data_IF_524660068560
#
_entry.id   IF_524660068560
#
_cell.length_a   1.000
_cell.length_b   1.000
_cell.length_c   1.000
_cell.angle_alpha   90.00
_cell.angle_beta   90.00
_cell.angle_gamma   90.00
#
_symmetry.space_group_name_H-M   'P 1'
#
loop_
_entity.id
_entity.type
_entity.pdbx_description
1 polymer ?
#
# COMPACT_ATOMS: atom_id res chain seq x y z
N UNK A 1 57.34 43.33 13.73
CA UNK A 1 58.25 43.07 12.42
C UNK A 1 58.17 41.81 11.76
N UNK A 2 57.09 41.86 10.50
CA UNK A 2 57.39 40.69 9.88
C UNK A 2 56.00 39.96 10.04
N UNK A 3 54.96 40.01 8.93
CA UNK A 3 54.29 39.53 7.94
C UNK A 3 54.19 37.88 7.36
N UNK A 4 53.21 37.82 7.54
CA UNK A 4 51.92 37.76 6.15
C UNK A 4 52.31 36.24 5.75
N UNK A 5 51.38 35.89 5.21
CA UNK A 5 50.49 35.33 3.81
C UNK A 5 49.60 33.61 4.95
N UNK A 6 48.54 33.37 3.62
CA UNK A 6 47.29 34.01 3.21
C UNK A 6 48.31 32.69 2.25
N UNK A 7 47.40 31.30 1.98
CA UNK A 7 46.73 31.06 0.33
C UNK A 7 45.78 29.72 1.09
N UNK A 8 44.37 29.78 1.34
CA UNK A 8 43.52 30.04 0.10
C UNK A 8 43.47 29.16 -1.14
N UNK A 9 43.19 27.76 -1.04
CA UNK A 9 42.84 27.13 -2.57
C UNK A 9 41.48 27.20 -2.38
N UNK A 10 40.30 27.70 -3.04
CA UNK A 10 39.74 27.26 -3.96
C UNK A 10 39.36 26.52 -4.91
N UNK A 11 38.54 25.14 -4.29
CA UNK A 11 38.02 24.05 -5.66
C UNK A 11 36.73 24.91 -6.05
N UNK A 12 36.88 25.42 -7.48
CA UNK A 12 35.64 25.57 -8.22
C UNK A 12 35.14 24.81 -8.84
N UNK A 13 33.50 24.57 -8.31
CA UNK A 13 32.97 23.84 -9.14
C UNK A 13 31.24 24.57 -9.23
N UNK A 14 31.35 25.43 -10.48
CA UNK A 14 29.57 25.80 -10.82
C UNK A 14 30.01 26.26 -12.24
N UNK A 15 30.19 25.61 -12.94
CA UNK A 15 29.33 25.89 -14.19
C UNK A 15 28.04 24.90 -14.69
N UNK A 16 26.98 25.24 -14.36
CA UNK A 16 25.85 24.43 -15.51
C UNK A 16 25.17 25.80 -15.67
N UNK A 17 24.89 25.54 -17.12
CA UNK A 17 23.93 26.30 -17.65
C UNK A 17 22.67 26.08 -17.48
N UNK A 18 21.80 27.22 -17.48
CA UNK A 18 20.56 27.24 -17.66
C UNK A 18 20.42 26.85 -18.77
N UNK A 19 19.81 25.64 -19.71
CA UNK A 19 18.89 25.31 -20.67
C UNK A 19 17.45 25.06 -20.70
N UNK A 20 16.36 25.67 -21.24
CA UNK A 20 15.49 26.08 -21.19
C UNK A 20 15.17 24.90 -22.48
N UNK A 21 14.25 24.02 -22.04
CA UNK A 21 13.32 22.82 -22.89
C UNK A 21 12.74 21.91 -22.14
N UNK A 22 11.44 21.64 -22.05
CA UNK A 22 10.48 21.71 -23.18
C UNK A 22 9.22 21.68 -22.42
N UNK A 23 8.15 22.10 -23.38
CA UNK A 23 6.79 21.82 -22.85
C UNK A 23 6.36 20.54 -22.97
N UNK A 24 5.64 20.37 -21.91
CA UNK A 24 5.17 19.51 -21.42
C UNK A 24 3.21 19.68 -21.60
N UNK A 25 2.51 20.00 -22.44
CA UNK A 25 1.03 19.48 -22.76
C UNK A 25 1.01 18.28 -21.91
N UNK A 26 -0.06 17.96 -20.99
CA UNK A 26 -0.60 16.90 -20.22
C UNK A 26 -2.01 17.23 -20.57
N UNK A 27 -2.67 16.92 -21.70
CA UNK A 27 -4.34 16.25 -21.81
C UNK A 27 -4.21 14.66 -21.65
N UNK A 28 -5.04 15.16 -20.24
CA UNK A 28 -5.35 13.72 -19.87
C UNK A 28 -6.91 13.92 -19.23
N UNK A 29 -7.52 14.31 -20.08
CA UNK A 29 -9.06 14.26 -19.98
C UNK A 29 -9.62 12.81 -21.13
N UNK A 30 -9.82 11.77 -20.64
CA UNK A 30 -10.04 10.85 -21.88
C UNK A 30 -11.00 9.87 -20.92
N UNK A 31 -12.58 9.99 -21.27
CA UNK A 31 -13.34 9.32 -20.53
C UNK A 31 -13.42 7.76 -20.87
N UNK A 32 -13.46 7.07 -19.89
CA UNK A 32 -13.80 5.40 -19.51
C UNK A 32 -14.84 5.50 -20.72
N UNK A 33 -14.58 4.38 -21.81
CA UNK A 33 -15.59 3.98 -22.34
C UNK A 33 -16.65 3.16 -21.56
N UNK A 34 -17.81 3.36 -21.96
CA UNK A 34 -19.30 2.78 -21.21
C UNK A 34 -19.41 1.26 -22.21
N UNK A 35 -19.20 0.58 -20.79
CA UNK A 35 -19.47 -1.39 -21.26
C UNK A 35 -21.38 -1.00 -21.23
N UNK A 36 -21.56 -0.83 -22.60
CA UNK A 36 -22.80 -1.50 -23.04
C UNK A 36 -23.16 -2.58 -22.36
N UNK A 37 -24.12 -3.43 -21.84
CA UNK A 37 -24.66 -4.47 -20.83
C UNK A 37 -25.64 -5.13 -22.72
N UNK A 38 -24.83 -6.41 -22.83
CA UNK A 38 -25.46 -6.88 -23.26
C UNK A 38 -26.77 -7.80 -23.03
N UNK A 39 -28.04 -7.24 -23.65
CA UNK A 39 -28.99 -8.04 -23.62
C UNK A 39 -28.90 -9.60 -24.06
N UNK A 40 -29.09 -10.86 -23.62
CA UNK A 40 -29.56 -11.66 -24.24
C UNK A 40 -30.95 -11.65 -24.39
N UNK A 41 -31.52 -11.66 -25.62
CA UNK A 41 -32.37 -12.05 -26.42
C UNK A 41 -33.10 -13.38 -25.92
N UNK A 42 -34.22 -13.95 -24.88
CA UNK A 42 -34.90 -14.80 -24.96
C UNK A 42 -35.27 -15.50 -26.97
N UNK A 43 -34.42 -17.01 -26.65
CA UNK A 43 -34.59 -18.27 -28.13
C UNK A 43 -35.46 -19.30 -28.07
N UNK A 44 -36.48 -18.65 -28.20
CA UNK A 44 -37.79 -18.99 -28.80
C UNK A 44 -37.71 -20.53 -29.21
N UNK A 45 -37.77 -21.77 -28.82
CA UNK A 45 -37.50 -23.08 -29.44
C UNK A 45 -39.28 -23.28 -30.13
N UNK A 46 -39.05 -23.17 -31.71
CA UNK A 46 -40.37 -23.71 -32.35
C UNK A 46 -39.69 -25.02 -33.04
N UNK A 47 -40.99 -25.80 -32.10
CA UNK A 47 -41.48 -27.33 -32.63
C UNK A 47 -42.09 -27.30 -33.87
N UNK A 48 -41.17 -27.92 -34.74
CA UNK A 48 -41.65 -28.18 -36.10
C UNK A 48 -42.43 -29.70 -36.60
N UNK A 49 -43.47 -29.85 -36.72
CA UNK A 49 -43.96 -30.67 -36.88
C UNK A 49 -44.10 -31.03 -38.88
N UNK A 50 -44.17 -32.19 -38.75
CA UNK A 50 -43.36 -32.70 -40.28
C UNK A 50 -44.89 -33.96 -40.19
N UNK A 51 -45.97 -34.17 -40.62
CA UNK A 51 -47.44 -34.56 -41.73
C UNK A 51 -46.68 -36.02 -42.27
N UNK A 52 -48.28 -36.15 -41.74
CA UNK A 52 -48.65 -37.31 -42.64
C UNK A 52 -48.49 -37.07 -44.29
N UNK A 53 -48.44 -38.41 -45.08
CA UNK A 53 -49.39 -38.58 -46.60
C UNK A 53 -48.40 -39.74 -47.20
N UNK A 54 -49.18 -40.70 -47.33
CA UNK A 54 -49.35 -41.92 -48.50
C UNK A 54 -49.97 -42.90 -48.22
N UNK A 55 -51.64 -42.91 -48.65
CA UNK A 55 -52.13 -43.73 -49.69
C UNK A 55 -52.24 -44.93 -50.03
N UNK A 56 -53.82 -45.83 -49.56
CA UNK A 56 -54.21 -46.24 -50.12
C UNK A 56 -53.79 -47.52 -51.26
N UNK A 57 -53.47 -48.33 -51.05
CA UNK A 57 -54.08 -49.22 -52.13
C UNK A 57 -54.97 -50.48 -51.84
N UNK A 58 -55.89 -50.89 -52.78
CA UNK A 58 -56.88 -51.80 -52.64
C UNK A 58 -56.61 -53.14 -53.34
N UNK A 59 -56.70 -54.24 -52.88
CA UNK A 59 -56.64 -55.37 -53.51
C UNK A 59 -57.96 -56.39 -53.33
N UNK A 60 -58.51 -57.05 -53.73
CA UNK A 60 -59.42 -58.35 -53.57
C UNK A 60 -58.68 -59.41 -53.46
N UNK A 61 -59.35 -60.85 -53.32
CA UNK A 61 -58.78 -61.88 -53.03
C UNK A 61 -58.69 -63.04 -53.99
N UNK A 62 -57.16 -63.19 -54.40
CA UNK A 62 -56.91 -64.49 -55.40
C UNK A 62 -56.25 -65.49 -54.67
N UNK A 63 -56.72 -66.94 -54.92
CA UNK A 63 -56.42 -68.26 -54.19
C UNK A 63 -54.50 -68.48 -54.99
N UNK A 64 -53.61 -68.62 -53.78
CA UNK A 64 -52.33 -69.05 -54.02
C UNK A 64 -51.53 -69.41 -53.12
N UNK A 65 -52.13 -70.67 -52.21
CA UNK A 65 -51.90 -71.35 -50.91
C UNK A 65 -50.46 -71.74 -51.04
N UNK A 66 -49.64 -71.83 -51.38
CA UNK A 66 -48.19 -72.49 -51.82
C UNK A 66 -46.79 -71.77 -51.51
N UNK A 67 -47.27 -70.52 -51.90
CA UNK A 67 -46.58 -69.04 -51.77
C UNK A 67 -46.41 -68.40 -50.59
N UNK A 68 -47.42 -68.28 -49.81
CA UNK A 68 -48.15 -67.45 -49.52
C UNK A 68 -47.58 -67.36 -47.91
N UNK A 69 -47.07 -68.97 -47.46
CA UNK A 69 -46.62 -68.82 -46.09
C UNK A 69 -44.57 -68.53 -46.25
N UNK A 70 -44.23 -68.50 -47.08
CA UNK A 70 -42.96 -68.13 -47.46
C UNK A 70 -42.80 -66.89 -47.26
N UNK A 71 -43.80 -66.00 -47.75
CA UNK A 71 -43.58 -64.65 -47.68
C UNK A 71 -43.90 -63.79 -46.26
N UNK A 72 -45.10 -64.30 -46.18
CA UNK A 72 -45.39 -64.09 -44.44
C UNK A 72 -44.32 -64.46 -43.20
N UNK A 73 -43.52 -65.27 -43.72
CA UNK A 73 -42.23 -65.91 -42.21
C UNK A 73 -41.75 -64.26 -42.60
N UNK A 74 -41.12 -63.45 -44.05
CA UNK A 74 -40.09 -63.19 -44.45
C UNK A 74 -40.91 -62.12 -44.25
N UNK A 75 -41.94 -61.23 -44.30
CA UNK A 75 -42.37 -60.17 -44.16
C UNK A 75 -42.25 -59.88 -42.34
N UNK A 76 -42.65 -61.07 -41.74
CA UNK A 76 -42.53 -61.00 -40.22
C UNK A 76 -41.23 -61.27 -39.57
N UNK A 77 -40.34 -61.47 -40.26
CA UNK A 77 -39.00 -61.46 -40.20
C UNK A 77 -38.17 -59.80 -40.01
N UNK A 78 -38.65 -59.52 -41.62
CA UNK A 78 -38.31 -58.23 -41.61
C UNK A 78 -39.26 -56.90 -40.50
N UNK A 79 -40.38 -57.59 -40.34
CA UNK A 79 -40.66 -56.13 -39.28
C UNK A 79 -40.55 -56.37 -38.00
N UNK A 80 -39.97 -57.76 -37.21
CA UNK A 80 -38.82 -58.46 -36.70
C UNK A 80 -37.51 -57.44 -36.44
N UNK A 81 -37.07 -57.40 -37.27
CA UNK A 81 -35.82 -56.81 -37.43
C UNK A 81 -36.26 -55.17 -37.43
N UNK A 82 -37.10 -54.69 -38.19
CA UNK A 82 -37.10 -53.20 -37.85
C UNK A 82 -37.60 -52.99 -36.66
N UNK A 83 -38.62 -53.57 -36.07
CA UNK A 83 -38.92 -53.50 -34.55
C UNK A 83 -37.76 -53.48 -33.66
N UNK A 84 -36.47 -54.12 -33.92
CA UNK A 84 -35.27 -54.38 -33.04
C UNK A 84 -34.68 -53.65 -33.39
N UNK A 85 -34.59 -53.01 -34.51
CA UNK A 85 -33.47 -52.01 -34.93
C UNK A 85 -34.27 -50.12 -34.55
N UNK A 86 -35.63 -50.10 -34.29
CA UNK A 86 -36.26 -49.25 -33.88
C UNK A 86 -36.09 -49.18 -32.47
N UNK A 87 -36.06 -50.47 -31.20
CA UNK A 87 -36.25 -50.43 -30.27
C UNK A 87 -34.88 -49.71 -29.96
N UNK A 88 -33.36 -50.51 -30.83
CA UNK A 88 -31.86 -49.68 -30.41
C UNK A 88 -31.90 -48.63 -30.73
N UNK A 89 -32.44 -48.11 -31.89
CA UNK A 89 -32.30 -46.58 -31.83
C UNK A 89 -33.35 -45.69 -30.27
N UNK A 90 -34.16 -46.14 -30.09
CA UNK A 90 -35.16 -45.55 -29.04
C UNK A 90 -33.91 -45.98 -27.90
N UNK A 91 -33.54 -46.94 -27.74
CA UNK A 91 -32.36 -47.55 -26.29
C UNK A 91 -31.36 -46.47 -26.73
N UNK A 92 -30.76 -46.13 -27.48
CA UNK A 92 -29.41 -44.98 -28.30
C UNK A 92 -30.07 -43.40 -27.93
N UNK A 93 -31.16 -43.40 -28.57
CA UNK A 93 -32.18 -41.88 -28.28
C UNK A 93 -32.36 -41.50 -26.46
N UNK A 94 -32.72 -42.55 -26.13
CA UNK A 94 -32.83 -42.71 -24.12
C UNK A 94 -31.20 -42.35 -23.55
N UNK A 95 -30.43 -42.86 -24.09
CA UNK A 95 -28.96 -42.72 -23.52
C UNK A 95 -28.88 -41.36 -23.92
N UNK A 96 -28.77 -41.04 -24.94
CA UNK A 96 -28.38 -39.90 -25.08
C UNK A 96 -29.30 -38.26 -24.46
N UNK A 97 -30.68 -38.37 -23.94
CA UNK A 97 -31.41 -37.58 -22.95
C UNK A 97 -30.98 -37.69 -21.86
N UNK A 98 -30.49 -38.81 -21.50
CA UNK A 98 -29.54 -38.99 -20.22
C UNK A 98 -28.61 -37.89 -20.20
N UNK A 99 -27.49 -38.24 -21.06
CA UNK A 99 -26.37 -37.96 -21.48
C UNK A 99 -26.31 -35.95 -21.16
N UNK A 100 -27.54 -35.90 -22.35
CA UNK A 100 -27.57 -34.60 -22.48
C UNK A 100 -28.59 -33.60 -21.10
N UNK A 101 -29.55 -34.12 -20.55
CA UNK A 101 -29.43 -33.87 -19.20
C UNK A 101 -28.02 -33.47 -18.01
N UNK A 102 -27.60 -34.17 -18.31
CA UNK A 102 -26.17 -34.55 -17.11
C UNK A 102 -25.37 -33.72 -17.66
N UNK A 103 -25.20 -33.16 -18.89
CA UNK A 103 -24.37 -32.14 -19.20
C UNK A 103 -25.20 -30.56 -18.85
N UNK A 104 -26.33 -30.84 -19.35
CA UNK A 104 -26.98 -29.53 -18.92
C UNK A 104 -27.21 -29.03 -17.20
N UNK A 105 -27.49 -29.76 -16.55
CA UNK A 105 -26.89 -29.98 -15.15
C UNK A 105 -25.79 -29.42 -14.91
N UNK A 106 -24.81 -30.13 -15.94
CA UNK A 106 -23.23 -29.53 -15.24
C UNK A 106 -22.94 -28.01 -15.54
N UNK A 107 -23.66 -27.91 -17.05
CA UNK A 107 -23.73 -26.15 -17.51
C UNK A 107 -24.27 -25.56 -16.65
N UNK A 108 -25.34 -25.77 -15.89
CA UNK A 108 -26.44 -24.55 -14.83
C UNK A 108 -25.12 -24.42 -13.34
N UNK A 109 -24.16 -25.56 -13.25
CA UNK A 109 -23.51 -25.76 -12.17
C UNK A 109 -22.50 -24.74 -12.61
N UNK A 110 -21.73 -24.46 -13.79
CA UNK A 110 -20.47 -23.59 -13.75
C UNK A 110 -21.00 -22.12 -14.16
N UNK A 111 -22.56 -22.41 -14.87
CA UNK A 111 -22.89 -20.88 -14.65
C UNK A 111 -23.60 -19.91 -13.24
N UNK A 112 -24.09 -21.11 -12.22
CA UNK A 112 -23.80 -20.58 -10.30
C UNK A 112 -22.53 -20.03 -10.42
N UNK A 113 -21.71 -21.10 -10.43
CA UNK A 113 -20.18 -21.28 -10.05
C UNK A 113 -19.54 -19.62 -10.73
N UNK A 114 -19.97 -19.23 -11.93
CA UNK A 114 -19.58 -17.93 -12.70
C UNK A 114 -20.02 -17.24 -11.96
N UNK A 115 -21.37 -16.80 -11.54
CA UNK A 115 -22.15 -15.41 -11.25
C UNK A 115 -21.59 -15.55 -9.52
N UNK A 116 -21.33 -16.45 -8.76
CA UNK A 116 -20.32 -16.64 -7.44
C UNK A 116 -18.87 -15.85 -7.83
N UNK A 117 -18.50 -16.24 -8.50
CA UNK A 117 -16.85 -15.68 -8.74
C UNK A 117 -17.28 -13.86 -9.60
N UNK A 118 -17.91 -13.53 -10.27
CA UNK A 118 -18.21 -12.10 -10.44
C UNK A 118 -19.00 -11.41 -9.54
N UNK A 119 -19.89 -12.18 -8.75
CA UNK A 119 -20.00 -11.28 -7.17
C UNK A 119 -18.76 -10.83 -6.37
N UNK A 120 -18.00 -12.07 -6.11
CA UNK A 120 -16.47 -11.64 -5.66
C UNK A 120 -15.73 -10.48 -6.19
N UNK A 121 -15.74 -11.05 -7.11
CA UNK A 121 -14.75 -9.74 -7.95
C UNK A 121 -15.34 -8.19 -8.08
N UNK A 122 -16.69 -8.10 -7.60
CA UNK A 122 -17.35 -7.05 -8.01
C UNK A 122 -17.28 -6.36 -6.58
N UNK A 123 -17.50 -7.10 -5.85
CA UNK A 123 -16.86 -6.56 -3.85
C UNK A 123 -15.48 -6.28 -4.33
N UNK A 124 -14.31 -7.01 -4.94
CA UNK A 124 -12.84 -6.68 -4.44
C UNK A 124 -12.48 -5.30 -5.27
N UNK A 125 -13.17 -5.08 -6.55
CA UNK A 125 -13.31 -4.05 -7.03
C UNK A 125 -13.67 -2.64 -6.67
N UNK A 126 -14.70 -2.87 -5.67
CA UNK A 126 -15.53 -1.81 -4.91
C UNK A 126 -14.37 -1.84 -3.74
N UNK A 127 -13.90 -2.04 -3.17
CA UNK A 127 -12.62 -2.68 -2.35
C UNK A 127 -11.66 -1.73 -2.62
N UNK A 128 -11.00 -1.88 -4.01
CA UNK A 128 -10.11 -1.36 -4.50
C UNK A 128 -10.26 0.26 -4.95
N UNK A 129 -11.36 0.66 -5.69
CA UNK A 129 -12.05 1.99 -5.61
C UNK A 129 -11.70 3.06 -4.20
N UNK A 130 -12.42 1.91 -3.12
CA UNK A 130 -12.58 2.43 -1.74
C UNK A 130 -11.06 3.10 -1.97
N UNK A 131 -10.14 1.92 -1.68
CA UNK A 131 -8.61 2.22 -1.34
C UNK A 131 -7.92 3.68 -2.31
N UNK A 132 -8.35 4.02 -3.71
CA UNK A 132 -8.24 4.46 -4.29
C UNK A 132 -8.58 5.86 -4.08
N UNK A 133 -9.80 6.17 -3.35
CA UNK A 133 -10.47 6.94 -2.61
C UNK A 133 -9.59 7.55 -1.90
N UNK A 134 -8.89 6.92 -0.94
CA UNK A 134 -8.66 6.71 0.37
C UNK A 134 -7.31 7.55 -0.08
N UNK A 135 -6.36 6.81 -0.67
CA UNK A 135 -5.03 7.27 -1.18
C UNK A 135 -5.13 8.47 -1.87
N UNK A 136 -5.68 8.83 -2.84
CA UNK A 136 -6.06 10.35 -3.42
C UNK A 136 -6.32 11.73 -1.87
N UNK A 137 -6.86 10.78 -1.35
CA UNK A 137 -7.10 11.69 -0.12
C UNK A 137 -5.91 12.14 1.00
N UNK A 138 -5.15 10.99 1.32
CA UNK A 138 -3.90 11.25 1.83
C UNK A 138 -2.71 12.07 0.66
N UNK A 139 -2.64 11.84 -0.15
CA UNK A 139 -2.05 12.66 -1.07
C UNK A 139 -2.54 13.92 -1.34
N UNK A 140 -3.20 14.88 -1.48
CA UNK A 140 -3.91 15.91 -1.05
C UNK A 140 -3.51 16.82 0.29
N UNK A 141 -3.93 15.57 1.39
CA UNK A 141 -3.34 16.35 2.97
C UNK A 141 -2.08 16.19 2.77
N UNK A 142 -1.11 15.34 2.45
CA UNK A 142 -0.15 15.57 2.07
C UNK A 142 0.69 16.51 1.18
N UNK A 143 0.29 17.01 0.29
CA UNK A 143 0.44 17.96 -0.77
C UNK A 143 0.53 19.22 -0.52
N UNK A 144 -0.85 19.23 0.84
CA UNK A 144 -1.83 20.92 1.29
C UNK A 144 -0.70 20.65 2.56
N UNK A 145 -0.12 20.13 3.55
CA UNK A 145 1.37 19.91 4.49
C UNK A 145 2.53 20.54 3.74
N UNK A 146 2.83 19.81 2.58
CA UNK A 146 4.32 20.61 1.62
C UNK A 146 3.85 21.55 1.19
N UNK A 147 2.46 22.48 1.39
CA UNK A 147 2.47 23.91 0.53
C UNK A 147 3.03 25.08 2.01
N UNK A 148 2.53 24.33 3.25
CA UNK A 148 2.45 25.08 4.07
C UNK A 148 3.80 24.89 4.73
N UNK A 149 4.88 23.80 4.98
CA UNK A 149 5.80 23.51 4.84
C UNK A 149 6.56 24.77 4.12
N UNK A 150 6.67 24.54 2.89
CA UNK A 150 7.25 25.72 1.65
C UNK A 150 6.80 26.81 2.38
N UNK A 151 5.38 27.32 2.67
CA UNK A 151 5.04 28.74 2.90
C UNK A 151 5.84 29.44 4.66
N UNK A 152 6.40 28.51 5.17
CA UNK A 152 6.75 28.58 6.41
C UNK A 152 8.32 28.70 6.49
N UNK A 153 9.18 27.71 5.44
CA UNK A 153 10.04 27.97 5.13
C UNK A 153 10.34 29.37 4.08
N UNK A 154 10.19 29.84 3.31
CA UNK A 154 9.63 31.03 2.80
C UNK A 154 9.75 32.20 3.96
N UNK A 155 9.13 32.02 4.84
CA UNK A 155 9.02 33.18 5.82
C UNK A 155 9.99 32.97 6.75
N UNK A 156 10.26 32.09 7.45
CA UNK A 156 11.57 31.64 8.43
C UNK A 156 12.81 32.67 7.26
N UNK A 157 13.35 31.97 6.02
CA UNK A 157 14.04 32.77 5.21
C UNK A 157 14.01 34.22 5.22
N UNK A 158 13.24 34.77 4.94
CA UNK A 158 12.83 36.09 5.34
C UNK A 158 12.97 36.76 6.44
N UNK A 159 12.86 36.26 7.52
CA UNK A 159 12.74 36.44 9.17
C UNK A 159 14.67 36.01 9.25
N UNK A 160 15.30 35.49 8.62
CA UNK A 160 16.47 35.32 8.51
C UNK A 160 17.21 36.66 7.74
N UNK A 161 16.79 37.00 6.48
CA UNK A 161 17.43 38.00 5.95
C UNK A 161 17.01 39.46 7.07
N UNK A 162 15.66 39.54 7.21
CA UNK A 162 15.79 40.97 8.10
C UNK A 162 16.80 40.80 9.00
N UNK A 163 16.64 39.83 9.70
CA UNK A 163 18.01 39.75 10.88
C UNK A 163 19.54 40.05 10.82
N UNK A 164 19.84 39.47 9.71
CA UNK A 164 20.60 39.91 9.48
C UNK A 164 20.98 41.18 8.66
N UNK A 165 20.28 41.72 8.22
CA UNK A 165 20.27 43.53 7.83
C UNK A 165 20.51 44.44 8.95
N UNK A 166 19.95 43.43 10.34
CA UNK A 166 19.66 44.82 11.22
C UNK A 166 20.89 44.31 12.32
N UNK A 167 21.91 43.32 11.96
CA UNK A 167 23.12 42.57 12.98
C UNK A 167 23.75 43.99 11.93
N UNK A 168 23.58 43.83 10.26
CA UNK A 168 24.80 44.32 9.76
C UNK A 168 25.00 46.15 10.03
N UNK A 169 23.63 46.48 10.22
CA UNK A 169 23.54 47.81 10.69
C UNK A 169 23.86 48.39 11.90
N UNK A 170 23.64 46.80 13.10
CA UNK A 170 24.11 47.18 14.67
C UNK A 170 25.90 46.92 14.37
N UNK A 171 26.20 46.62 13.79
CA UNK A 171 27.62 46.43 13.30
C UNK A 171 28.38 47.29 12.94
N UNK A 172 28.23 47.93 11.91
CA UNK A 172 28.06 49.45 11.05
C UNK A 172 28.17 50.49 12.17
N UNK A 173 27.45 50.52 12.68
CA UNK A 173 26.93 51.71 14.02
C UNK A 173 28.03 51.38 15.20
N UNK A 174 28.82 50.46 15.48
CA UNK A 174 29.67 49.72 16.33
C UNK A 174 30.82 50.33 16.18
N UNK A 175 30.95 50.20 14.50
CA UNK A 175 32.23 50.70 13.78
C UNK A 175 32.45 52.14 14.16
N UNK A 176 31.66 53.14 14.00
CA UNK A 176 31.01 54.15 13.96
C UNK A 176 31.22 54.87 15.25
N UNK A 177 30.99 54.25 16.19
CA UNK A 177 31.45 54.22 17.57
C UNK A 177 32.52 54.13 18.30
N UNK A 178 33.16 53.27 17.84
CA UNK A 178 34.74 53.11 18.62
C UNK A 178 35.41 53.92 17.69
N UNK A 179 35.17 54.41 16.35
CA UNK A 179 36.35 55.62 15.45
C UNK A 179 36.24 56.51 16.09
N UNK A 180 34.39 57.17 16.70
CA UNK A 180 34.50 58.38 17.53
C UNK A 180 34.93 58.57 18.67
N UNK A 181 35.09 57.45 19.62
CA UNK A 181 35.58 57.18 20.88
C UNK A 181 37.28 57.41 20.67
N UNK A 182 37.71 56.99 19.26
CA UNK A 182 39.38 56.40 19.77
C UNK A 182 39.56 58.23 19.21
N UNK A 183 38.87 58.76 18.30
CA UNK A 183 39.35 60.30 18.07
C UNK A 183 39.07 61.32 18.82
N UNK A 184 38.42 60.62 20.19
CA UNK A 184 38.48 61.95 21.70
C UNK A 184 39.36 61.11 22.84
N UNK A 185 40.06 60.05 21.99
CA UNK A 185 41.01 60.02 23.19
C UNK A 185 42.87 60.76 23.19
N UNK A 186 42.59 61.38 22.48
CA UNK A 186 43.80 62.30 22.43
C UNK A 186 43.69 63.50 22.97
N UNK A 187 42.24 64.03 22.92
CA UNK A 187 41.13 64.99 24.12
C UNK A 187 41.58 64.61 25.73
N UNK A 188 41.28 63.45 25.44
CA UNK A 188 41.47 62.80 27.55
C UNK A 188 42.84 62.40 27.69
N UNK A 189 43.87 62.81 27.18
CA UNK A 189 45.33 62.43 27.25
C UNK A 189 45.67 63.96 27.29
N UNK A 190 45.28 65.09 26.96
CA UNK A 190 45.77 66.41 26.82
C UNK A 190 45.05 66.56 28.17
N UNK A 191 43.67 66.39 28.86
CA UNK A 191 43.01 66.78 29.43
C UNK A 191 43.99 66.63 30.86
N UNK A 192 44.62 64.68 30.71
CA UNK A 192 45.03 63.54 32.08
C UNK A 192 46.46 64.66 31.77
N UNK A 193 47.45 65.24 31.25
CA UNK A 193 48.23 65.96 30.78
C UNK A 193 48.28 66.87 31.45
N UNK A 194 47.38 68.13 31.56
CA UNK A 194 47.40 69.43 32.11
C UNK A 194 46.54 69.11 33.34
N UNK A 195 46.23 68.17 33.88
CA UNK A 195 45.83 68.16 35.46
C UNK A 195 47.10 67.30 36.20
N UNK A 196 48.07 66.33 35.63
CA UNK A 196 49.11 66.23 36.04
C UNK A 196 50.28 67.47 36.13
N UNK A 197 50.04 68.36 35.48
CA UNK A 197 50.85 69.63 35.27
C UNK A 197 50.46 70.73 36.25
N UNK A 198 48.76 70.65 36.30
CA UNK A 198 48.59 71.51 37.45
C UNK A 198 48.65 70.98 39.19
N UNK A 199 48.73 68.93 39.39
CA UNK A 199 49.18 69.33 40.42
C UNK A 199 50.60 69.66 41.05
N UNK A 200 51.58 70.53 40.01
CA UNK A 200 52.49 70.71 40.27
C UNK A 200 52.72 71.98 41.33
N UNK A 201 51.08 72.84 41.09
CA UNK A 201 51.36 74.22 41.59
C UNK A 201 50.49 73.95 43.01
N UNK A 202 50.99 74.69 44.20
CA UNK A 202 50.80 74.04 45.07
C UNK A 202 49.84 74.57 45.93
N UNK A 203 48.62 75.71 45.28
CA UNK A 203 47.38 76.19 44.83
C UNK A 203 46.53 75.50 44.29
N UNK A 204 46.71 74.49 43.46
CA UNK A 204 45.93 73.96 42.54
C UNK A 204 46.04 72.30 42.81
N UNK A 205 47.15 71.91 43.89
CA UNK A 205 47.19 70.95 44.32
C UNK A 205 45.57 70.00 44.88
N UNK A 206 45.66 70.89 45.99
CA UNK A 206 44.63 71.01 46.88
C UNK A 206 43.12 70.80 45.66
N UNK A 207 42.96 71.28 44.69
CA UNK A 207 41.51 71.58 44.30
C UNK A 207 42.27 70.11 42.95
N UNK A 208 43.17 69.51 42.35
CA UNK A 208 43.13 68.46 41.83
C UNK A 208 43.01 67.40 42.69
N UNK A 209 43.40 67.00 43.80
CA UNK A 209 42.59 65.99 44.89
C UNK A 209 41.83 66.34 45.05
N UNK A 210 40.79 67.42 45.23
CA UNK A 210 39.44 67.05 45.60
C UNK A 210 39.18 66.62 44.11
N UNK A 211 39.33 67.47 43.13
CA UNK A 211 38.60 66.70 41.98
C UNK A 211 38.94 65.67 41.63
N UNK A 212 39.56 64.62 41.72
CA UNK A 212 40.34 63.15 41.71
C UNK A 212 39.30 62.35 42.46
N UNK A 213 38.98 63.03 44.02
CA UNK A 213 38.52 61.97 44.59
C UNK A 213 37.43 62.43 44.21
N UNK A 214 36.17 63.26 43.67
CA UNK A 214 34.99 63.72 43.55
C UNK A 214 34.90 62.79 42.03
N UNK A 215 36.10 62.67 41.47
CA UNK A 215 36.21 61.97 39.82
C UNK A 215 36.11 60.30 40.54
N UNK A 216 36.56 59.69 41.39
CA UNK A 216 36.95 58.60 41.67
C UNK A 216 35.61 58.09 42.43
N UNK A 217 34.53 58.78 42.75
CA UNK A 217 33.60 58.68 44.17
C UNK A 217 32.35 58.81 43.12
N UNK A 218 32.36 59.66 42.21
CA UNK A 218 31.86 59.39 41.32
C UNK A 218 31.84 58.66 40.33
N UNK A 219 32.52 58.13 39.89
CA UNK A 219 32.81 56.89 38.94
C UNK A 219 32.35 55.48 40.04
N UNK A 220 32.61 55.41 41.20
CA UNK A 220 32.31 54.22 42.46
C UNK A 220 30.44 54.27 42.00
N UNK A 221 29.91 55.63 42.74
CA UNK A 221 28.74 55.74 43.21
C UNK A 221 27.88 55.40 41.68
N UNK A 222 28.25 55.62 40.05
CA UNK A 222 27.80 55.64 38.95
C UNK A 222 28.31 53.95 38.40
N UNK A 223 28.99 53.33 38.87
CA UNK A 223 29.39 51.79 38.67
C UNK A 223 28.15 51.04 39.84
N UNK A 224 28.01 51.70 40.99
CA UNK A 224 27.13 50.35 41.91
C UNK A 224 26.12 50.75 41.45
N UNK A 225 25.50 52.41 40.60
CA UNK A 225 23.88 52.26 40.39
C UNK A 225 24.09 51.59 39.36
N UNK A 226 24.67 51.32 38.11
CA UNK A 226 25.14 50.80 36.58
C UNK A 226 24.83 49.01 37.21
N UNK A 227 25.18 48.63 38.04
CA UNK A 227 25.05 47.53 38.80
C UNK A 227 24.21 46.96 39.62
N UNK A 228 23.72 47.46 40.15
CA UNK A 228 22.25 47.56 40.64
C UNK A 228 20.51 48.10 39.98
N UNK A 229 21.00 48.78 38.89
CA UNK A 229 19.91 48.53 37.71
C UNK A 229 19.66 47.24 36.66
N UNK A 230 21.57 46.58 36.25
CA UNK A 230 21.68 45.81 35.70
C UNK A 230 20.99 44.48 36.94
N UNK A 231 21.18 44.30 37.61
CA UNK A 231 20.91 43.23 38.92
C UNK A 231 19.51 43.47 39.00
N UNK A 232 18.63 44.71 39.20
CA UNK A 232 17.71 44.32 39.16
C UNK A 232 16.91 44.47 38.30
N UNK A 233 17.00 44.20 36.85
CA UNK A 233 16.22 44.15 35.37
C UNK A 233 16.70 42.86 34.99
N UNK A 234 17.99 42.36 35.40
CA UNK A 234 18.15 40.59 35.00
C UNK A 234 17.25 40.01 36.34
N UNK A 235 17.23 40.31 37.40
CA UNK A 235 16.11 39.84 38.67
C UNK A 235 14.84 39.54 37.56
N UNK A 236 14.50 40.90 37.32
CA UNK A 236 12.86 41.36 36.52
C UNK A 236 12.98 40.64 35.31
N UNK A 237 13.88 40.59 34.30
CA UNK A 237 13.67 39.78 33.34
C UNK A 237 13.57 38.27 33.36
N UNK A 238 14.20 37.24 34.55
CA UNK A 238 14.24 36.11 34.98
C UNK A 238 13.54 35.83 35.67
N UNK A 239 12.62 36.68 36.47
CA UNK A 239 11.36 36.34 37.44
C UNK A 239 10.27 36.11 36.05
N UNK A 240 10.03 36.99 35.10
CA UNK A 240 9.47 37.25 34.12
C UNK A 240 9.38 36.29 33.38
N UNK A 241 10.93 35.60 32.12
CA UNK A 241 11.21 34.44 31.86
C UNK A 241 10.73 32.99 32.74
N UNK A 242 11.06 32.71 33.87
CA UNK A 242 10.69 31.89 34.29
C UNK A 242 8.92 31.73 35.07
N UNK A 243 8.25 32.90 34.98
CA UNK A 243 6.67 32.96 34.73
C UNK A 243 6.30 32.22 33.99
N UNK A 244 6.56 33.44 32.77
CA UNK A 244 6.03 32.16 31.52
C UNK A 244 6.47 31.01 31.14
N UNK A 245 7.43 30.41 30.90
CA UNK A 245 7.94 29.11 31.22
C UNK A 245 6.67 28.21 32.21
N UNK A 246 6.18 28.69 33.19
CA UNK A 246 5.36 28.00 34.52
C UNK A 246 4.05 27.95 33.86
N UNK A 247 3.77 29.26 33.55
CA UNK A 247 2.12 28.93 32.66
C UNK A 247 2.47 28.00 31.43
N UNK A 248 3.67 28.38 30.91
CA UNK A 248 3.84 26.90 29.43
C UNK A 248 3.60 25.57 29.78
N UNK A 249 4.57 25.38 30.99
CA UNK A 249 5.07 23.82 31.58
C UNK A 249 3.85 23.11 31.44
N UNK A 250 3.00 23.66 32.09
CA UNK A 250 1.85 21.97 32.62
C UNK A 250 1.22 22.00 31.65
N UNK A 251 0.54 22.85 30.90
CA UNK A 251 -0.02 22.94 29.68
C UNK A 251 0.70 21.91 28.34
N UNK A 252 1.73 22.01 28.28
CA UNK A 252 2.65 21.34 27.35
C UNK A 252 2.82 19.64 28.73
N UNK A 253 2.63 19.78 29.64
CA UNK A 253 2.69 18.21 29.98
C UNK A 253 1.60 17.64 29.78
N UNK A 254 0.21 18.70 30.04
CA UNK A 254 -1.36 17.73 30.10
C UNK A 254 -1.29 17.42 28.45
N UNK A 255 -0.92 17.74 27.70
CA UNK A 255 -0.70 17.81 25.92
C UNK A 255 -0.32 16.27 26.11
N UNK A 256 1.16 16.60 26.18
CA UNK A 256 1.96 15.55 26.46
C UNK A 256 1.17 14.16 26.78
N UNK A 257 0.80 14.00 28.29
CA UNK A 257 -0.03 12.82 28.98
C UNK A 257 -1.45 12.80 27.72
N UNK A 258 -1.95 13.58 27.04
CA UNK A 258 -2.99 12.83 26.55
C UNK A 258 -2.34 12.59 24.96
N UNK A 259 -1.54 12.81 24.61
CA UNK A 259 -0.69 11.78 23.55
C UNK A 259 -0.41 10.69 23.68
N UNK A 260 0.04 10.71 24.82
CA UNK A 260 0.53 9.47 25.81
C UNK A 260 -0.70 8.47 25.66
N UNK A 261 -1.69 9.04 26.58
CA UNK A 261 -3.17 7.89 26.58
C UNK A 261 -3.61 7.77 25.05
N UNK A 262 -3.01 8.91 23.85
CA UNK A 262 -3.81 8.12 22.82
C UNK A 262 -3.11 6.74 22.23
N UNK A 263 -1.76 7.02 22.21
CA UNK A 263 -0.89 6.45 21.86
C UNK A 263 -0.95 4.66 22.36
N UNK A 264 -0.70 4.83 23.55
CA UNK A 264 -1.56 3.46 24.64
C UNK A 264 -3.07 2.80 24.05
N UNK A 265 -4.00 3.76 24.05
CA UNK A 265 -4.75 3.43 23.31
C UNK A 265 -4.73 2.50 22.12
N UNK A 266 -3.56 2.80 21.15
CA UNK A 266 -3.83 2.84 19.83
C UNK A 266 -3.02 1.03 19.52
N UNK A 267 -2.17 1.36 20.63
CA UNK A 267 -1.02 -0.13 21.31
C UNK A 267 -2.17 -1.13 21.62
N UNK A 268 -3.39 -0.85 22.33
CA UNK A 268 -3.74 -1.70 22.97
C UNK A 268 -5.18 -2.01 21.45
N UNK A 269 -5.60 -1.91 21.05
CA UNK A 269 -6.14 -1.97 19.53
C UNK A 269 -5.26 -2.57 18.75
N UNK A 270 -4.09 -2.03 18.72
CA UNK A 270 -3.30 -2.83 17.66
C UNK A 270 -2.93 -4.52 17.95
N UNK A 271 -2.85 -4.42 19.34
CA UNK A 271 -2.52 -5.65 19.43
C UNK A 271 -3.69 -6.88 19.86
N UNK A 272 -4.73 -6.12 20.14
CA UNK A 272 -6.39 -6.91 19.98
C UNK A 272 -6.62 -7.23 18.66
N UNK A 273 -6.03 -6.60 17.25
CA UNK A 273 -6.18 -6.76 16.24
C UNK A 273 -5.19 -8.13 15.79
N UNK A 274 -3.93 -8.13 16.09
CA UNK A 274 -2.90 -9.50 16.09
C UNK A 274 -3.22 -10.05 16.76
N UNK A 275 -3.90 -10.59 18.33
CA UNK A 275 -4.30 -11.40 18.29
C UNK A 275 -5.37 -12.44 17.87
N UNK A 276 -6.51 -11.09 17.31
CA UNK A 276 -7.47 -11.86 16.22
C UNK A 276 -7.03 -12.44 14.56
N UNK A 277 -6.02 -11.52 14.15
CA UNK A 277 -5.11 -12.18 13.10
C UNK A 277 -4.23 -13.57 13.68
N UNK A 278 -3.25 -13.67 14.65
CA UNK A 278 -3.30 -14.76 14.79
C UNK A 278 -4.28 -15.80 15.12
N UNK A 279 -5.56 -15.73 15.66
CA UNK A 279 -6.35 -16.58 15.56
C UNK A 279 -7.17 -17.21 14.00
N UNK A 280 -7.62 -16.52 13.85
CA UNK A 280 -7.98 -16.56 12.51
C UNK A 280 -6.55 -17.51 11.39
N UNK A 281 -5.54 -17.13 11.50
CA UNK A 281 -4.61 -17.73 11.02
C UNK A 281 -4.40 -19.29 11.57
N UNK A 282 -4.20 -19.40 12.49
CA UNK A 282 -4.34 -20.37 13.63
C UNK A 282 -5.75 -21.57 12.70
N UNK A 283 -6.85 -21.08 12.64
CA UNK A 283 -8.02 -21.72 12.11
C UNK A 283 -7.62 -21.83 10.71
N UNK A 284 -7.14 -21.37 10.00
CA UNK A 284 -7.14 -21.44 8.95
C UNK A 284 -6.32 -22.84 8.49
N UNK A 285 -4.73 -22.35 8.89
CA UNK A 285 -3.80 -23.76 9.09
C UNK A 285 -4.68 -24.90 9.61
N UNK A 286 -5.14 -24.82 10.78
CA UNK A 286 -5.88 -25.93 11.37
C UNK A 286 -7.07 -26.66 10.40
N UNK A 287 -7.94 -25.80 9.39
CA UNK A 287 -9.08 -26.34 8.41
C UNK A 287 -8.05 -26.87 7.38
N UNK A 288 -6.57 -26.15 7.04
CA UNK A 288 -5.83 -26.83 6.06
C UNK A 288 -5.23 -28.11 6.10
N UNK A 289 -4.53 -28.17 7.15
CA UNK A 289 -3.95 -29.72 7.93
C UNK A 289 -5.47 -30.68 7.80
N UNK A 290 -6.20 -30.14 8.21
CA UNK A 290 -7.76 -31.21 8.07
C UNK A 290 -7.68 -31.73 6.23
N UNK A 291 -7.72 -30.52 5.30
CA UNK A 291 -7.87 -30.86 4.39
C UNK A 291 -6.89 -32.04 3.80
N UNK A 292 -5.28 -31.77 4.14
CA UNK A 292 -4.30 -32.55 3.79
C UNK A 292 -4.26 -33.88 4.63
N UNK A 293 -5.12 -34.10 5.51
CA UNK A 293 -5.10 -35.53 5.95
C UNK A 293 -6.63 -36.19 5.83
N UNK A 294 -7.26 -35.55 4.25
CA UNK A 294 -8.41 -36.41 3.57
C UNK A 294 -7.29 -36.54 2.20
N UNK A 295 -6.26 -35.92 2.13
CA UNK A 295 -5.03 -35.84 0.98
C UNK A 295 -4.62 -37.73 1.11
N UNK A 296 -3.89 -37.96 2.76
CA UNK A 296 -3.19 -39.13 3.18
C UNK A 296 -4.85 -40.34 2.98
N UNK A 297 -5.68 -39.77 3.51
CA UNK A 297 -6.74 -40.89 3.27
C UNK A 297 -6.71 -41.26 1.40
N UNK A 298 -6.96 -40.41 0.73
CA UNK A 298 -7.18 -40.45 -0.89
C UNK A 298 -6.01 -41.65 -1.34
N UNK A 299 -4.91 -40.91 -0.73
CA UNK A 299 -3.52 -41.97 -1.42
C UNK A 299 -3.57 -43.55 -0.26
N UNK A 300 -3.77 -43.67 0.58
CA UNK A 300 -4.64 -44.53 0.83
C UNK A 300 -5.26 -45.38 0.07
N UNK A 301 -6.57 -45.12 0.03
CA UNK A 301 -7.22 -45.85 -0.57
C UNK A 301 -7.03 -45.96 -2.06
N UNK A 302 -6.12 -45.31 -2.83
CA UNK A 302 -5.87 -45.57 -4.34
C UNK A 302 -5.02 -46.84 -4.21
N UNK A 303 -4.16 -47.00 -3.59
CA UNK A 303 -2.84 -48.04 -3.00
C UNK A 303 -3.90 -48.89 -2.81
N UNK A 304 -5.17 -49.17 -1.30
CA UNK A 304 -5.63 -50.35 -1.96
C UNK A 304 -6.17 -50.64 -2.87
N UNK A 305 -7.33 -49.81 -3.96
CA UNK A 305 -7.71 -50.25 -4.96
C UNK A 305 -7.27 -50.56 -5.49
N UNK A 306 -5.34 -50.12 -6.18
CA UNK A 306 -4.68 -50.75 -7.40
C UNK A 306 -4.13 -52.00 -6.62
N UNK A 307 -3.76 -52.49 -5.27
CA UNK A 307 -3.65 -53.74 -4.95
C UNK A 307 -4.33 -54.48 -5.43
N UNK A 308 -5.85 -54.36 -4.32
CA UNK A 308 -6.91 -55.26 -5.15
C UNK A 308 -6.96 -55.70 -5.98
N UNK A 309 -7.06 -54.48 -7.37
CA UNK A 309 -7.43 -54.67 -8.60
C UNK A 309 -6.33 -55.47 -9.19
N UNK A 310 -5.20 -55.54 -9.27
CA UNK A 310 -4.02 -56.55 -9.78
C UNK A 310 -3.96 -57.36 -8.91
N UNK A 311 -4.03 -57.73 -8.33
CA UNK A 311 -4.33 -59.25 -7.31
C UNK A 311 -5.58 -60.01 -8.46
N UNK A 312 -7.11 -59.22 -8.68
CA UNK A 312 -7.93 -59.98 -9.24
C UNK A 312 -7.92 -60.29 -10.56
N UNK A 313 -6.91 -58.75 -11.59
CA UNK A 313 -7.23 -58.60 -12.94
C UNK A 313 -5.16 -58.74 -12.86
N UNK A 314 -4.49 -59.70 -12.92
CA UNK A 314 -3.37 -59.62 -13.56
C UNK A 314 -2.43 -58.91 -14.58
N UNK A 315 -1.73 -57.61 -14.56
CA UNK A 315 -1.52 -56.74 -16.00
C UNK A 315 -1.03 -57.73 -17.36
N UNK A 316 -1.73 -57.51 -18.03
CA UNK A 316 -1.60 -58.02 -19.10
C UNK A 316 -0.66 -57.50 -20.10
N UNK A 317 0.81 -57.60 -20.42
CA UNK A 317 1.36 -56.87 -21.07
C UNK A 317 0.94 -56.60 -22.46
N UNK A 318 0.22 -57.23 -22.95
CA UNK A 318 -0.11 -57.12 -24.56
C UNK A 318 -1.62 -56.32 -24.43
N UNK A 319 -2.55 -55.41 -23.20
CA UNK A 319 -3.39 -54.63 -23.27
C UNK A 319 -3.42 -52.94 -23.73
N UNK A 320 -3.92 -52.01 -24.02
CA UNK A 320 -4.15 -51.39 -24.47
C UNK A 320 -3.76 -49.94 -23.52
N UNK A 321 -2.85 -48.98 -23.70
CA UNK A 321 -2.54 -48.16 -22.43
C UNK A 321 -3.86 -47.43 -21.35
N UNK A 322 -4.86 -47.69 -21.80
CA UNK A 322 -6.44 -47.50 -21.42
C UNK A 322 -7.13 -48.47 -20.51
N UNK A 323 -6.35 -49.48 -20.18
CA UNK A 323 -6.86 -50.45 -19.32
C UNK A 323 -6.82 -50.27 -17.39
N UNK A 324 -7.60 -50.39 -16.98
CA UNK A 324 -7.85 -49.86 -15.43
C UNK A 324 -6.95 -49.82 -14.71
N UNK A 325 -5.72 -50.73 -14.58
CA UNK A 325 -4.47 -50.99 -13.71
C UNK A 325 -3.70 -49.78 -14.58
N UNK A 326 -3.90 -49.47 -15.63
CA UNK A 326 -2.94 -48.77 -16.04
C UNK A 326 -3.24 -47.63 -16.17
N UNK A 327 -4.71 -46.77 -15.83
CA UNK A 327 -5.21 -46.05 -15.48
C UNK A 327 -4.81 -45.82 -13.71
N UNK A 328 -4.98 -46.56 -13.24
CA UNK A 328 -4.40 -46.70 -11.36
C UNK A 328 -3.07 -46.06 -11.76
N UNK A 329 -2.21 -46.75 -12.32
CA UNK A 329 -0.70 -46.20 -12.07
C UNK A 329 -0.27 -45.17 -12.48
N UNK A 330 -1.10 -44.17 -13.42
CA UNK A 330 -0.64 -42.83 -13.92
C UNK A 330 -1.47 -41.56 -12.80
N UNK A 331 -2.50 -42.32 -12.04
CA UNK A 331 -3.34 -41.88 -10.82
C UNK A 331 -1.97 -41.74 -9.68
N UNK A 332 -1.37 -42.81 -9.52
CA UNK A 332 -0.66 -42.98 -8.72
C UNK A 332 0.62 -42.17 -8.97
N UNK A 333 1.31 -42.38 -9.82
CA UNK A 333 2.54 -41.49 -10.59
C UNK A 333 1.76 -40.08 -10.00
N UNK A 334 1.01 -39.99 -10.66
CA UNK A 334 0.34 -37.57 -10.63
C UNK A 334 0.49 -37.82 -9.11
N UNK A 335 0.01 -38.85 -8.04
CA UNK A 335 0.03 -38.36 -6.75
C UNK A 335 1.44 -38.66 -6.48
N UNK A 336 2.47 -39.03 -6.62
CA UNK A 336 3.69 -38.87 -6.59
C UNK A 336 4.25 -37.78 -6.71
N UNK A 337 4.18 -37.58 -8.24
CA UNK A 337 4.61 -36.03 -8.34
C UNK A 337 3.86 -34.75 -7.84
N UNK A 338 2.54 -35.15 -7.41
CA UNK A 338 2.27 -34.22 -5.94
C UNK A 338 2.70 -34.24 -5.00
N UNK A 339 3.24 -35.02 -4.06
CA UNK A 339 3.71 -35.23 -3.05
C UNK A 339 5.14 -34.27 -3.15
N UNK A 340 5.70 -34.93 -4.13
CA UNK A 340 7.12 -34.14 -4.52
C UNK A 340 7.38 -32.72 -3.79
N UNK A 341 5.97 -32.64 -4.85
CA UNK A 341 5.89 -30.54 -4.92
C UNK A 341 5.40 -30.35 -3.31
N UNK A 342 4.59 -30.60 -2.60
CA UNK A 342 3.84 -30.38 -1.19
C UNK A 342 5.27 -30.34 -0.42
N UNK A 343 6.01 -31.85 -0.57
CA UNK A 343 7.55 -31.69 0.44
C UNK A 343 8.47 -30.57 0.05
N UNK A 344 8.40 -29.98 -1.09
CA UNK A 344 9.59 -28.94 -1.61
C UNK A 344 8.72 -27.91 -0.97
N UNK A 345 7.79 -27.86 -0.52
CA UNK A 345 7.10 -26.30 -0.71
C UNK A 345 6.75 -26.40 0.84
N UNK A 346 6.66 -27.35 1.88
CA UNK A 346 7.17 -27.09 3.14
C UNK A 346 8.85 -26.78 3.15
N UNK A 347 9.50 -27.91 2.87
CA UNK A 347 11.31 -27.47 2.91
C UNK A 347 11.81 -25.80 2.94
N UNK A 348 10.64 -25.05 2.14
CA UNK A 348 11.03 -23.87 1.96
C UNK A 348 10.68 -22.55 2.69
N UNK A 349 9.50 -23.40 3.18
CA UNK A 349 8.52 -22.90 4.58
C UNK A 349 9.21 -22.92 6.02
N UNK A 350 10.26 -23.75 6.30
CA UNK A 350 11.47 -23.98 7.01
C UNK A 350 12.06 -22.91 7.10
#
# INVERSE_FOLDING_TARGET
MAHRSNDVKKKHTEQNSMKRSDDEKSDRDSPLPRVDCFQFSDFEETSSKTKDAAQKISAEPSSHKGVVVRLEASLSEMLAKKKAIADELDDKLQILRVDFDGKLQSVERVKQELKRRESKLLQSLQKIEKYMRDISSLKRESDDIFQDLKATAAELDKQFFDLSEEYYRIYTRKGSIIQLLESHMPAKHHLDTIIWELRKFPSAKKLVEYYLVLKLLRRDLLEEEERNVSEVQQVADERKATTERLKIHPMNVLEKEEIVHKIENEIKEIRARNLELDRQLTNEISAKIKEDTTWFDIRRWINMLYKTTSEIIPPDPDEPTEGVVSQLLKVEDFLTVGNRLVDRVKKNLE
#
